data_IF_261642609477
#
_entry.id   IF_261642609477
#
_cell.length_a   1.000
_cell.length_b   1.000
_cell.length_c   1.000
_cell.angle_alpha   90.00
_cell.angle_beta   90.00
_cell.angle_gamma   90.00
#
_symmetry.space_group_name_H-M   'P 1'
#
loop_
_entity.id
_entity.type
_entity.pdbx_description
1 polymer ?
#
# COMPACT_ATOMS: atom_id res chain seq x y z
N UNK A 1 13.91 22.01 17.76
CA UNK A 1 14.50 20.98 16.64
C UNK A 1 14.37 20.53 15.72
N UNK A 2 14.77 19.71 14.78
CA UNK A 2 14.50 19.77 13.16
C UNK A 2 13.18 18.61 13.13
N UNK A 3 12.53 18.86 12.48
CA UNK A 3 11.18 18.53 12.39
C UNK A 3 11.33 17.20 12.04
N UNK A 4 11.76 16.65 10.71
CA UNK A 4 12.13 15.30 10.71
C UNK A 4 12.69 14.31 12.20
N UNK A 5 13.60 15.12 13.12
CA UNK A 5 13.87 14.25 14.23
C UNK A 5 12.57 14.29 15.46
N UNK A 6 11.79 15.32 15.40
CA UNK A 6 10.74 15.45 16.27
C UNK A 6 9.65 14.62 15.99
N UNK A 7 9.30 14.16 14.28
CA UNK A 7 8.29 13.13 13.68
C UNK A 7 8.56 11.95 14.28
N UNK A 8 9.99 11.53 14.33
CA UNK A 8 10.72 10.39 14.30
C UNK A 8 10.89 9.66 15.88
N UNK A 9 10.88 10.51 16.32
CA UNK A 9 10.60 10.52 18.05
C UNK A 9 8.89 10.24 18.38
N UNK A 10 8.43 10.94 17.51
CA UNK A 10 6.94 10.82 17.42
C UNK A 10 6.48 9.45 17.68
N UNK A 11 6.88 8.97 16.24
CA UNK A 11 6.57 7.47 15.68
C UNK A 11 7.29 6.19 16.03
N UNK A 12 8.47 6.91 15.91
CA UNK A 12 9.68 5.84 16.32
C UNK A 12 9.57 4.19 15.67
N UNK A 13 9.87 4.33 14.41
CA UNK A 13 9.88 3.27 13.82
C UNK A 13 11.35 2.69 12.77
N UNK A 14 11.75 1.88 12.75
CA UNK A 14 13.02 1.78 11.97
C UNK A 14 12.42 0.77 10.65
N UNK A 15 11.18 0.41 10.78
CA UNK A 15 10.24 -0.52 9.66
C UNK A 15 9.57 0.79 8.93
N UNK A 16 9.99 0.08 6.99
CA UNK A 16 9.15 1.13 6.32
C UNK A 16 7.65 0.38 5.68
N UNK A 17 7.26 -0.52 6.62
CA UNK A 17 6.04 -0.98 6.21
C UNK A 17 4.69 -0.38 6.48
N UNK A 18 4.28 -0.26 6.57
CA UNK A 18 2.65 -0.05 7.40
C UNK A 18 2.52 0.01 8.64
N UNK A 19 2.19 1.07 9.30
CA UNK A 19 2.12 1.27 10.94
C UNK A 19 1.52 0.23 11.15
N UNK A 20 1.51 -0.86 12.63
CA UNK A 20 0.75 -1.39 13.12
C UNK A 20 -0.51 -1.05 13.66
N UNK A 21 -1.47 -1.50 13.88
CA UNK A 21 -2.68 -0.63 14.56
C UNK A 21 -2.42 0.01 15.35
N UNK A 22 -1.91 -1.26 16.13
CA UNK A 22 -1.30 -0.11 17.48
C UNK A 22 -1.24 1.33 17.76
N UNK A 23 0.14 1.71 16.40
CA UNK A 23 0.55 2.47 16.13
C UNK A 23 0.62 3.36 15.26
N UNK A 24 -0.63 3.56 14.24
CA UNK A 24 -1.36 4.18 13.67
C UNK A 24 -1.52 5.98 14.21
N UNK A 25 -1.87 5.49 15.31
CA UNK A 25 -2.34 7.13 16.25
C UNK A 25 -0.57 7.82 15.77
N UNK A 26 0.00 7.30 16.60
CA UNK A 26 1.43 7.74 16.39
C UNK A 26 2.20 8.29 15.04
N UNK A 27 1.81 7.50 14.07
CA UNK A 27 2.84 7.92 12.95
C UNK A 27 1.59 8.90 11.84
N UNK A 28 0.29 8.91 12.38
CA UNK A 28 -0.58 10.05 12.49
C UNK A 28 0.03 11.11 13.00
N UNK A 29 -0.03 11.24 14.04
CA UNK A 29 0.56 12.02 15.02
C UNK A 29 2.18 12.92 14.20
N UNK A 30 2.49 11.81 13.47
CA UNK A 30 4.05 12.42 12.90
C UNK A 30 4.28 12.69 11.76
N UNK A 31 3.34 12.49 11.03
CA UNK A 31 2.64 12.81 9.27
C UNK A 31 2.53 14.58 9.74
N UNK A 32 1.45 14.67 10.69
CA UNK A 32 0.79 15.82 11.00
C UNK A 32 1.88 16.81 11.41
N UNK A 33 2.62 16.66 12.04
CA UNK A 33 3.54 17.51 12.48
C UNK A 33 4.85 17.58 11.32
N UNK A 34 4.98 16.66 10.36
CA UNK A 34 5.69 16.90 9.48
C UNK A 34 5.11 17.91 8.26
N UNK A 35 3.77 17.98 7.98
CA UNK A 35 3.05 18.24 7.14
C UNK A 35 3.27 20.20 7.61
N UNK A 36 2.49 20.28 9.11
CA UNK A 36 2.35 21.64 9.85
C UNK A 36 4.23 22.56 9.60
N UNK A 37 5.20 21.86 9.88
CA UNK A 37 6.44 21.99 9.57
C UNK A 37 7.02 22.62 7.99
N UNK A 38 6.39 21.96 6.80
CA UNK A 38 6.03 21.97 5.88
C UNK A 38 5.73 23.15 5.49
N UNK A 39 4.54 23.45 5.78
CA UNK A 39 3.44 24.61 5.70
C UNK A 39 4.47 26.14 6.42
N UNK A 40 4.87 25.63 7.66
CA UNK A 40 5.89 26.49 7.93
C UNK A 40 6.93 27.26 7.04
N UNK A 41 7.63 26.58 7.06
CA UNK A 41 8.88 26.33 6.21
C UNK A 41 8.51 26.88 4.67
N UNK A 42 7.06 26.61 4.21
CA UNK A 42 7.06 27.35 2.78
C UNK A 42 6.40 28.72 2.87
N UNK A 43 5.52 28.76 4.33
CA UNK A 43 5.55 29.94 4.59
C UNK A 43 6.32 31.05 4.40
N UNK A 44 7.50 30.72 5.85
CA UNK A 44 8.71 31.74 5.66
C UNK A 44 9.78 31.82 4.73
N UNK A 45 10.21 30.95 3.98
CA UNK A 45 10.59 30.77 2.88
C UNK A 45 10.19 30.77 1.31
N UNK A 46 9.15 31.24 0.86
CA UNK A 46 8.20 31.19 -0.04
C UNK A 46 9.14 32.23 -1.17
N UNK A 47 9.36 33.40 -0.72
CA UNK A 47 9.97 34.45 -1.91
C UNK A 47 11.36 34.23 -2.13
N UNK A 48 12.09 32.76 -1.51
CA UNK A 48 13.29 32.05 -1.87
C UNK A 48 12.89 31.12 -2.81
N UNK A 49 12.16 30.55 -2.81
CA UNK A 49 11.82 28.63 -3.35
C UNK A 49 10.51 28.91 -3.95
N UNK A 50 10.75 29.37 -5.59
CA UNK A 50 9.44 29.14 -6.34
C UNK A 50 9.81 27.75 -6.23
N UNK A 51 9.60 26.68 -5.61
CA UNK A 51 9.21 24.83 -5.92
C UNK A 51 7.61 24.86 -5.55
N UNK A 52 7.33 24.53 -7.11
CA UNK A 52 5.87 24.02 -7.14
C UNK A 52 6.19 22.20 -6.22
N UNK A 53 6.82 21.35 -6.37
CA UNK A 53 7.19 20.46 -5.31
C UNK A 53 7.22 20.91 -4.21
N UNK A 54 7.06 21.84 -3.36
CA UNK A 54 6.69 21.93 -1.94
C UNK A 54 5.02 22.05 -1.70
N UNK A 55 4.92 22.75 -2.69
CA UNK A 55 3.52 22.86 -2.58
C UNK A 55 2.72 21.23 -2.78
N UNK A 56 3.00 20.70 -3.53
CA UNK A 56 2.26 19.38 -4.39
C UNK A 56 2.88 18.24 -2.48
N UNK A 57 3.83 18.57 -2.07
CA UNK A 57 4.47 17.51 -0.99
C UNK A 57 3.56 17.95 0.10
N UNK A 58 3.09 19.13 0.17
CA UNK A 58 2.36 19.35 1.56
C UNK A 58 1.03 18.98 1.03
N UNK A 59 0.47 19.44 0.22
CA UNK A 59 -0.86 18.81 -0.78
C UNK A 59 -0.95 17.38 -0.78
N UNK A 60 0.11 16.60 -0.58
CA UNK A 60 0.22 15.07 -0.85
C UNK A 60 0.40 14.15 0.51
N UNK A 61 0.95 15.18 1.77
CA UNK A 61 0.71 15.00 2.45
C UNK A 61 -0.59 15.26 3.86
N UNK A 62 -1.58 16.36 3.27
CA UNK A 62 -2.97 16.48 3.47
C UNK A 62 -3.79 14.91 2.68
N UNK A 63 -3.51 14.79 1.70
CA UNK A 63 -3.94 13.52 1.38
C UNK A 63 -4.26 12.92 2.38
N UNK A 64 -3.14 12.12 2.81
CA UNK A 64 -2.75 11.08 3.22
C UNK A 64 -3.29 11.47 4.88
N UNK A 65 -3.15 12.40 5.54
CA UNK A 65 -3.91 13.04 6.50
C UNK A 65 -5.32 12.63 6.16
N UNK A 66 -6.23 13.55 5.41
CA UNK A 66 -7.49 13.29 4.84
C UNK A 66 -8.20 11.74 4.80
N UNK A 67 -7.36 10.68 4.21
CA UNK A 67 -7.62 9.72 4.40
C UNK A 67 -7.16 8.52 4.69
N UNK A 68 -6.51 8.39 5.46
CA UNK A 68 -5.83 7.50 6.70
C UNK A 68 -6.07 8.43 8.01
N UNK A 69 -5.53 9.37 8.20
CA UNK A 69 -5.90 9.90 9.99
C UNK A 69 -6.85 10.21 10.26
N UNK A 70 -7.88 10.86 9.08
CA UNK A 70 -9.37 11.41 9.60
C UNK A 70 -9.85 10.34 9.26
N UNK A 71 -9.93 9.83 8.50
CA UNK A 71 -10.83 8.57 7.99
C UNK A 71 -10.97 7.60 8.87
N UNK A 72 -11.96 7.79 10.21
CA UNK A 72 -13.02 6.64 10.79
C UNK A 72 -13.07 5.64 10.59
N UNK A 73 -13.66 5.66 9.20
CA UNK A 73 -13.80 4.55 8.73
C UNK A 73 -13.38 3.25 8.38
N UNK A 74 -11.90 4.47 7.66
CA UNK A 74 -10.75 3.28 6.68
C UNK A 74 -10.51 3.06 8.50
N UNK A 75 -9.98 3.67 9.52
CA UNK A 75 -8.90 3.50 10.25
C UNK A 75 -10.18 2.05 10.79
N UNK A 76 -10.91 2.07 11.36
CA UNK A 76 -11.77 1.00 11.46
C UNK A 76 -11.15 -0.27 10.96
N UNK A 77 -11.63 -0.15 9.46
CA UNK A 77 -10.98 -1.81 8.98
C UNK A 77 -9.67 -1.79 8.90
N UNK A 78 -8.92 -1.11 9.48
CA UNK A 78 -7.20 -0.85 9.40
C UNK A 78 -7.00 -1.47 10.32
N UNK A 79 -7.95 -1.28 11.60
CA UNK A 79 -7.29 -2.01 13.03
C UNK A 79 -7.47 -4.02 13.50
N UNK A 80 -8.22 -4.33 11.86
CA UNK A 80 -7.91 -5.54 11.90
C UNK A 80 -7.05 -6.03 11.13
N UNK A 81 -6.06 -5.21 11.03
CA UNK A 81 -4.81 -5.92 9.76
C UNK A 81 -3.48 -6.15 10.56
N UNK A 82 -3.38 -6.55 11.49
CA UNK A 82 -2.13 -6.90 12.53
C UNK A 82 -1.58 -8.50 11.51
N UNK A 83 -2.23 -8.91 11.81
CA UNK A 83 -1.39 -10.26 10.86
C UNK A 83 -0.91 -10.02 9.12
N UNK A 84 -1.83 -9.49 8.69
CA UNK A 84 -2.24 -8.85 6.86
C UNK A 84 -0.60 -8.14 6.77
N UNK A 85 -0.68 -7.28 7.97
CA UNK A 85 0.54 -6.57 7.98
C UNK A 85 2.24 -6.84 7.97
N UNK A 86 1.93 -7.84 9.16
CA UNK A 86 2.96 -8.58 9.94
C UNK A 86 3.30 -9.53 8.73
N UNK A 87 2.90 -10.42 8.01
CA UNK A 87 3.02 -11.57 6.71
C UNK A 87 3.65 -10.43 5.31
N UNK A 88 2.99 -9.11 5.20
CA UNK A 88 3.39 -8.30 3.78
C UNK A 88 4.88 -7.81 4.14
N UNK A 89 5.08 -7.59 5.19
CA UNK A 89 6.06 -6.35 5.92
C UNK A 89 7.38 -6.57 5.17
N UNK A 90 7.85 -7.72 4.69
CA UNK A 90 8.65 -7.65 3.88
C UNK A 90 9.38 -7.46 2.36
N UNK A 91 8.30 -7.84 1.96
CA UNK A 91 7.63 -7.63 0.20
C UNK A 91 7.35 -5.98 0.49
N UNK A 92 6.25 -5.48 1.39
CA UNK A 92 6.25 -4.16 1.38
C UNK A 92 7.21 -2.97 1.52
N UNK A 93 8.30 -3.96 2.20
CA UNK A 93 9.32 -2.88 2.66
C UNK A 93 10.44 -2.51 1.34
N UNK A 94 10.38 -3.78 0.29
CA UNK A 94 10.88 -3.90 -0.82
C UNK A 94 10.33 -2.66 -2.04
N UNK A 95 8.86 -3.09 -1.66
CA UNK A 95 8.64 -2.20 -2.99
C UNK A 95 8.31 -0.66 -2.51
N UNK A 96 8.33 -0.51 -1.73
CA UNK A 96 8.44 1.29 -0.93
C UNK A 96 9.66 1.40 -1.14
N UNK A 97 10.79 0.50 -0.67
CA UNK A 97 12.25 1.02 -1.05
C UNK A 97 12.25 1.84 -2.45
N UNK A 98 12.40 0.36 -3.03
CA UNK A 98 12.20 1.00 -4.47
C UNK A 98 11.33 2.14 -5.07
N UNK A 99 10.22 2.10 -4.69
CA UNK A 99 9.01 3.48 -4.99
C UNK A 99 10.11 4.78 -4.02
N UNK A 100 10.30 4.32 -2.91
CA UNK A 100 11.27 6.01 -2.19
C UNK A 100 12.38 6.16 -3.34
N UNK A 101 13.51 5.49 -3.31
CA UNK A 101 14.51 5.90 -3.74
C UNK A 101 14.39 6.80 -5.17
N UNK A 102 13.32 5.90 -6.29
CA UNK A 102 13.17 6.73 -7.65
C UNK A 102 12.45 8.04 -7.13
N UNK A 103 11.38 8.48 -6.83
CA UNK A 103 10.74 9.37 -5.97
C UNK A 103 11.84 10.31 -5.88
N UNK A 104 13.15 9.97 -4.78
CA UNK A 104 13.72 11.38 -3.75
C UNK A 104 14.92 11.29 -5.25
N UNK A 105 14.98 10.90 -5.98
CA UNK A 105 16.23 10.58 -7.11
C UNK A 105 15.44 11.65 -7.76
N UNK A 106 14.37 12.10 -8.60
CA UNK A 106 13.50 12.49 -9.58
C UNK A 106 13.62 13.95 -8.93
N UNK A 107 12.83 13.77 -7.40
CA UNK A 107 12.96 14.78 -6.91
C UNK A 107 14.05 15.95 -6.57
N UNK A 108 15.19 15.53 -6.90
CA UNK A 108 16.70 15.82 -6.71
C UNK A 108 17.24 16.26 -8.41
N UNK A 109 16.27 16.02 -9.12
CA UNK A 109 16.75 16.63 -10.57
C UNK A 109 16.83 18.15 -10.64
N UNK A 110 17.82 19.20 -10.99
CA UNK A 110 17.68 20.31 -10.63
C UNK A 110 17.35 21.18 -12.30
N UNK A 111 16.90 20.63 -12.85
CA UNK A 111 16.59 21.13 -14.43
C UNK A 111 15.86 21.37 -15.30
N UNK A 112 15.58 22.82 -15.44
CA UNK A 112 14.23 23.20 -16.25
C UNK A 112 13.38 22.75 -16.74
N UNK A 113 14.10 21.90 -18.07
CA UNK A 113 13.58 20.54 -18.87
C UNK A 113 13.05 19.41 -18.11
N UNK A 114 13.13 19.43 -17.10
CA UNK A 114 12.17 18.23 -16.53
C UNK A 114 11.26 18.06 -15.61
N UNK A 115 10.07 19.29 -15.64
CA UNK A 115 8.94 19.14 -15.27
C UNK A 115 8.09 17.51 -15.35
N UNK A 116 7.69 17.28 -17.01
CA UNK A 116 7.71 16.41 -17.33
C UNK A 116 8.15 15.01 -17.59
N UNK A 117 9.26 15.20 -17.21
CA UNK A 117 10.42 13.67 -17.29
C UNK A 117 10.35 13.34 -15.95
N UNK A 118 10.50 14.33 -14.56
CA UNK A 118 10.15 13.73 -13.62
C UNK A 118 8.83 13.28 -13.23
N UNK A 119 7.87 13.77 -13.61
CA UNK A 119 6.47 13.92 -13.63
C UNK A 119 6.16 12.51 -14.05
N UNK A 120 6.90 11.79 -15.33
CA UNK A 120 6.42 10.71 -16.11
C UNK A 120 6.93 9.66 -15.33
N UNK A 121 8.24 9.80 -14.61
CA UNK A 121 8.51 8.83 -13.72
C UNK A 121 8.01 8.53 -12.74
N UNK A 122 8.06 9.69 -11.57
CA UNK A 122 7.35 9.69 -10.50
C UNK A 122 5.84 8.71 -10.91
N UNK A 123 5.56 9.21 -11.55
CA UNK A 123 4.01 8.14 -12.11
C UNK A 123 4.26 6.83 -12.30
N UNK A 124 5.48 6.32 -13.20
CA UNK A 124 5.65 5.37 -13.64
C UNK A 124 5.85 4.61 -11.93
N UNK A 125 6.89 5.27 -11.21
CA UNK A 125 6.86 4.98 -9.94
C UNK A 125 5.95 4.15 -9.10
N UNK A 126 4.83 5.32 -8.75
CA UNK A 126 3.92 5.26 -8.09
C UNK A 126 3.04 3.81 -8.62
N UNK A 127 2.78 3.60 -10.11
CA UNK A 127 2.13 2.53 -10.48
C UNK A 127 3.18 1.60 -10.13
N UNK A 128 4.40 1.34 -10.35
CA UNK A 128 4.97 0.31 -10.44
C UNK A 128 5.18 -0.35 -8.66
N UNK A 129 5.01 0.98 -7.46
CA UNK A 129 4.70 0.61 -6.35
C UNK A 129 3.30 0.09 -6.14
N UNK A 130 2.31 -0.07 -6.56
CA UNK A 130 1.02 -0.40 -6.17
C UNK A 130 0.78 -1.41 -7.05
N UNK A 131 1.17 -1.98 -8.04
CA UNK A 131 1.31 -3.15 -8.33
C UNK A 131 2.23 -3.93 -7.57
N UNK A 132 2.95 -4.08 -7.21
CA UNK A 132 4.00 -4.38 -6.41
C UNK A 132 3.34 -4.50 -4.95
N UNK A 133 2.72 -3.64 -4.68
CA UNK A 133 2.10 -4.15 -3.20
C UNK A 133 0.39 -4.70 -3.47
N UNK A 134 0.25 -4.81 -4.47
CA UNK A 134 -0.80 -5.44 -5.11
C UNK A 134 -0.70 -7.26 -5.21
N UNK A 135 -0.03 -7.65 -6.11
CA UNK A 135 0.83 -8.69 -6.08
C UNK A 135 1.02 -9.05 -4.86
N UNK A 136 1.72 -8.74 -4.11
CA UNK A 136 2.53 -9.04 -2.76
C UNK A 136 1.07 -9.37 -1.83
N UNK A 137 0.28 -8.32 -1.50
CA UNK A 137 -1.02 -9.18 -0.12
C UNK A 137 -2.23 -10.19 -0.90
N UNK A 138 -1.85 -10.00 -2.50
CA UNK A 138 -3.27 -11.21 -2.80
C UNK A 138 -2.48 -12.16 -3.54
N UNK A 139 -1.38 -12.28 -3.05
CA UNK A 139 -0.64 -13.90 -3.42
C UNK A 139 -0.48 -14.69 -1.82
N UNK A 140 -1.08 -13.85 -1.02
CA UNK A 140 -0.84 -14.49 0.55
C UNK A 140 -2.29 -15.02 1.58
N UNK A 141 -3.17 -15.21 0.52
CA UNK A 141 -4.91 -15.46 1.08
C UNK A 141 -4.69 -15.92 2.46
N UNK A 142 -4.20 -16.85 3.19
CA UNK A 142 -4.05 -17.62 4.39
C UNK A 142 -3.53 -16.77 5.48
N UNK A 143 -2.30 -15.25 5.07
CA UNK A 143 -2.10 -14.78 5.87
C UNK A 143 -3.01 -13.49 5.70
N UNK A 144 -3.12 -12.59 4.69
CA UNK A 144 -3.88 -11.75 4.49
C UNK A 144 -5.05 -11.70 3.36
N UNK A 145 -6.44 -12.07 4.12
CA UNK A 145 -7.62 -12.03 3.33
C UNK A 145 -8.25 -11.32 2.75
N UNK A 146 -8.87 -11.36 1.77
CA UNK A 146 -9.34 -10.75 0.75
C UNK A 146 -9.55 -9.03 1.25
N UNK A 147 -10.64 -9.04 2.11
CA UNK A 147 -11.02 -7.74 2.77
C UNK A 147 -10.12 -6.85 3.42
N UNK A 148 -8.71 -7.70 3.66
CA UNK A 148 -7.38 -7.54 4.97
C UNK A 148 -6.96 -6.88 3.34
N UNK A 149 -6.46 -7.60 2.29
CA UNK A 149 -5.63 -7.04 1.52
C UNK A 149 -6.34 -5.63 0.60
N UNK A 150 -7.70 -6.00 0.02
CA UNK A 150 -8.31 -4.67 -0.01
C UNK A 150 -7.77 -3.96 0.86
N UNK A 151 -7.66 -3.31 2.09
CA UNK A 151 -7.97 -2.04 2.72
C UNK A 151 -6.51 -1.60 2.93
N UNK A 152 -5.61 -3.00 2.81
CA UNK A 152 -4.10 -2.81 2.70
C UNK A 152 -3.43 -1.99 1.57
N UNK A 153 -4.35 -2.91 0.29
CA UNK A 153 -3.73 -2.21 -0.92
C UNK A 153 -4.42 -0.78 -1.02
N UNK A 154 -5.67 -0.17 -0.54
CA UNK A 154 -6.03 1.08 -0.21
C UNK A 154 -5.04 2.12 0.46
N UNK A 155 -4.43 1.63 1.28
CA UNK A 155 -3.10 2.28 2.35
C UNK A 155 -2.92 2.32 1.30
N UNK A 156 -1.92 1.31 0.21
CA UNK A 156 -0.87 1.62 -0.69
C UNK A 156 -0.80 2.77 -1.56
N UNK A 157 -2.14 2.91 -1.92
CA UNK A 157 -2.83 3.32 -2.94
C UNK A 157 -2.55 4.94 -2.56
N UNK A 158 -3.26 4.99 -0.83
CA UNK A 158 -3.42 6.61 -0.59
C UNK A 158 -1.87 7.03 -0.14
N UNK A 159 -1.22 5.87 0.40
CA UNK A 159 0.87 6.91 0.55
C UNK A 159 0.97 7.39 -0.34
N UNK A 160 1.06 6.45 -1.58
CA UNK A 160 1.72 6.84 -2.87
C UNK A 160 1.41 7.94 -3.63
N UNK A 161 0.29 8.26 -3.53
CA UNK A 161 -0.73 9.20 -3.89
C UNK A 161 -0.37 10.52 -3.29
N UNK A 162 0.76 10.80 -1.55
CA UNK A 162 0.87 11.51 -0.88
C UNK A 162 2.10 11.91 -1.18
N UNK A 163 3.01 10.94 -1.75
CA UNK A 163 4.40 10.70 -2.07
C UNK A 163 4.40 11.59 -3.38
N UNK A 164 3.51 11.00 -4.21
CA UNK A 164 3.36 11.86 -5.14
C UNK A 164 2.29 12.25 -5.65
N UNK A 165 2.06 13.65 -5.73
CA UNK A 165 0.68 13.99 -5.55
C UNK A 165 0.59 14.94 -6.79
N UNK A 166 0.52 14.09 -8.10
CA UNK A 166 0.43 14.81 -9.38
C UNK A 166 -0.64 13.92 -10.08
N UNK A 167 -1.27 14.28 -10.96
CA UNK A 167 -2.01 13.75 -12.19
C UNK A 167 -1.29 12.85 -13.03
N UNK A 168 -1.67 11.26 -12.78
CA UNK A 168 -0.63 10.20 -13.10
C UNK A 168 -2.03 9.44 -13.97
N UNK A 169 -3.36 10.12 -13.58
CA UNK A 169 -4.60 8.76 -14.71
C UNK A 169 -5.05 9.66 -15.67
N UNK A 170 -4.24 11.06 -16.31
CA UNK A 170 -4.31 11.77 -17.31
C UNK A 170 -2.88 11.65 -18.36
N UNK A 171 -3.53 11.46 -19.61
CA UNK A 171 -2.55 11.56 -20.56
C UNK A 171 -1.29 10.98 -20.47
N UNK A 172 -0.62 9.44 -19.31
CA UNK A 172 0.32 9.04 -19.02
C UNK A 172 0.94 7.72 -20.44
N UNK A 173 1.60 7.62 -20.41
CA UNK A 173 2.20 7.02 -21.83
C UNK A 173 3.20 5.83 -20.70
N UNK A 174 2.22 4.88 -19.97
CA UNK A 174 2.82 4.22 -19.10
C UNK A 174 3.38 2.99 -19.80
N UNK A 175 3.14 2.58 -20.82
CA UNK A 175 3.99 1.51 -22.11
C UNK A 175 5.48 1.66 -21.69
N UNK A 176 5.78 3.18 -21.94
CA UNK A 176 7.19 4.11 -22.03
C UNK A 176 7.72 3.99 -20.79
N UNK A 177 7.06 3.20 -19.48
CA UNK A 177 7.81 3.47 -18.11
C UNK A 177 8.84 2.21 -18.50
N UNK A 178 10.34 2.26 -17.39
CA UNK A 178 11.39 1.12 -17.23
C UNK A 178 10.66 0.06 -16.81
N UNK A 179 11.09 -0.97 -17.66
CA UNK A 179 10.79 -2.59 -18.01
C UNK A 179 9.07 -2.56 -18.17
N UNK A 180 9.00 -1.26 -18.76
CA UNK A 180 7.66 -1.49 -19.74
C UNK A 180 6.17 -1.33 -18.87
N UNK A 181 5.16 -1.50 -19.24
CA UNK A 181 4.01 -0.47 -18.83
C UNK A 181 3.76 -1.18 -16.77
N UNK A 182 3.81 -0.77 -15.80
CA UNK A 182 3.98 -0.94 -14.81
C UNK A 182 2.15 -1.36 -13.93
N UNK A 183 1.26 -0.73 -14.64
CA UNK A 183 0.07 -1.08 -14.15
C UNK A 183 -0.19 -2.85 -13.87
N UNK A 184 -1.11 -2.86 -13.48
CA UNK A 184 -1.23 -4.23 -12.71
C UNK A 184 -2.01 -4.78 -14.00
N UNK A 185 -1.41 -5.77 -14.35
CA UNK A 185 -2.47 -6.67 -15.66
C UNK A 185 -3.86 -7.12 -15.49
N UNK A 186 -4.62 -7.38 -16.31
CA UNK A 186 -6.09 -7.65 -16.34
C UNK A 186 -6.26 -8.56 -15.29
N UNK A 187 -5.27 -9.51 -14.92
CA UNK A 187 -5.53 -10.91 -13.68
C UNK A 187 -4.93 -10.42 -12.81
N UNK A 188 -4.35 -9.27 -12.44
CA UNK A 188 -4.25 -8.69 -10.81
C UNK A 188 -4.88 -7.91 -10.55
N UNK A 189 -5.75 -6.98 -11.59
CA UNK A 189 -6.90 -6.10 -11.78
C UNK A 189 -7.63 -7.13 -11.05
N UNK A 190 -8.21 -8.35 -11.67
CA UNK A 190 -9.09 -9.23 -11.18
C UNK A 190 -8.93 -9.58 -9.88
N UNK A 191 -7.94 -9.96 -9.15
CA UNK A 191 -8.11 -9.71 -7.99
C UNK A 191 -8.75 -8.80 -6.86
N UNK A 192 -8.91 -7.55 -7.20
CA UNK A 192 -9.36 -6.67 -6.64
C UNK A 192 -11.02 -6.21 -6.70
N UNK A 193 -11.64 -7.27 -7.73
CA UNK A 193 -12.82 -7.36 -8.56
C UNK A 193 -13.83 -8.19 -8.03
N UNK A 194 -12.99 -9.12 -7.10
CA UNK A 194 -13.43 -11.04 -7.72
C UNK A 194 -13.18 -11.37 -5.72
N UNK A 195 -14.48 -10.79 -4.83
CA UNK A 195 -14.17 -11.38 -3.58
C UNK A 195 -14.83 -12.63 -3.20
N UNK A 196 -15.06 -13.32 -4.57
CA UNK A 196 -15.56 -14.86 -4.59
C UNK A 196 -14.53 -15.64 -5.26
N UNK A 197 -13.48 -15.30 -6.19
CA UNK A 197 -12.63 -16.04 -6.26
C UNK A 197 -11.56 -16.82 -4.97
N UNK A 198 -11.64 -15.73 -4.34
CA UNK A 198 -9.97 -15.67 -3.56
C UNK A 198 -10.60 -16.22 -2.22
N UNK A 199 -11.96 -16.22 -1.72
CA UNK A 199 -12.42 -17.06 -0.63
C UNK A 199 -12.60 -18.24 -0.44
N UNK A 200 -12.58 -19.17 -1.51
CA UNK A 200 -12.75 -20.48 -2.04
C UNK A 200 -11.92 -20.93 -1.47
N UNK A 201 -11.32 -22.08 -0.54
CA UNK A 201 -10.94 -22.67 -0.05
C UNK A 201 -10.18 -23.83 -1.41
N UNK A 202 -9.25 -23.78 -1.72
CA UNK A 202 -8.44 -25.10 -2.13
C UNK A 202 -8.93 -26.49 -1.70
N UNK A 203 -10.26 -26.40 -2.34
CA UNK A 203 -11.02 -27.80 -2.19
C UNK A 203 -10.18 -28.91 -2.78
N UNK A 204 -8.92 -29.26 -2.38
CA UNK A 204 -7.90 -30.37 -3.30
C UNK A 204 -7.87 -31.36 -1.56
N UNK A 205 -8.34 -31.43 -0.42
CA UNK A 205 -8.66 -32.68 0.05
C UNK A 205 -10.02 -33.05 0.02
N UNK A 206 -9.61 -34.13 -0.91
CA UNK A 206 -10.54 -35.82 -1.15
C UNK A 206 -10.68 -36.42 0.08
N UNK A 207 -11.88 -36.06 0.69
CA UNK A 207 -11.95 -36.54 2.31
C UNK A 207 -12.34 -38.12 1.57
N UNK A 208 -11.61 -38.88 1.52
CA UNK A 208 -11.88 -40.43 1.27
C UNK A 208 -11.59 -40.88 2.68
N UNK A 209 -11.90 -40.40 4.04
CA UNK A 209 -12.18 -41.12 5.01
C UNK A 209 -13.74 -41.17 5.31
N UNK A 210 -14.44 -40.57 4.69
CA UNK A 210 -16.40 -40.56 4.55
C UNK A 210 -16.93 -41.86 4.10
N UNK A 211 -16.20 -42.35 3.37
CA UNK A 211 -17.11 -43.60 2.35
C UNK A 211 -16.43 -44.82 3.15
N UNK A 212 -15.89 -44.36 3.88
CA UNK A 212 -15.06 -46.34 4.39
C UNK A 212 -16.15 -46.57 5.89
N UNK A 213 -16.01 -45.25 6.54
CA UNK A 213 -16.80 -45.42 7.66
C UNK A 213 -18.10 -46.14 7.23
N UNK A 214 -18.66 -45.63 6.32
CA UNK A 214 -20.56 -46.34 5.80
C UNK A 214 -20.55 -47.65 5.15
N UNK A 215 -18.98 -48.13 4.66
CA UNK A 215 -19.03 -49.42 3.94
C UNK A 215 -18.93 -50.17 5.17
N UNK A 216 -18.30 -49.82 6.17
CA UNK A 216 -18.10 -51.16 7.22
C UNK A 216 -19.39 -51.29 8.67
N UNK A 217 -19.76 -50.17 8.64
CA UNK A 217 -21.18 -50.30 9.13
C UNK A 217 -22.38 -50.97 8.58
N UNK A 218 -22.72 -50.85 7.30
CA UNK A 218 -23.11 -52.19 6.33
C UNK A 218 -22.88 -53.05 6.47
N UNK A 219 -21.28 -53.74 6.25
CA UNK A 219 -21.29 -54.78 6.40
C UNK A 219 -21.32 -55.61 7.84
N UNK A 220 -21.04 -54.87 8.79
CA UNK A 220 -21.69 -55.49 10.04
C UNK A 220 -22.66 -55.60 10.90
N UNK A 221 -23.64 -55.12 10.14
CA UNK A 221 -25.23 -55.53 9.85
C UNK A 221 -25.88 -56.99 9.40
N UNK A 222 -25.10 -57.21 8.70
CA UNK A 222 -25.23 -58.70 7.63
C UNK A 222 -24.86 -59.77 8.38
N UNK A 223 -23.57 -59.46 9.16
CA UNK A 223 -23.30 -60.73 10.12
C UNK A 223 -24.03 -61.03 11.38
N UNK A 224 -25.13 -60.21 11.48
CA UNK A 224 -25.66 -59.87 13.00
C UNK A 224 -26.85 -60.40 13.21
N UNK A 225 -27.56 -61.48 11.92
CA UNK A 225 -28.94 -61.72 11.41
C UNK A 225 -28.70 -63.51 11.68
#
# INVERSE_FOLDING_TARGET
MNCTVEAALMYNSSRKSPPMPAKVGDWCKAIRHLTNCAIDWNSDCKDVTESHFNEESIRGHMHVVNNVCDDEWFLSRYDVLPMCIDGASDAWETCYTSFKTTVDEQKNTTHEWTHYETHFFMCCARALFRRCTLDALFDMPEVCPYEQAVTLQKFSVIVSEGDVYQDCDTNMMYVNCPGGDPRPSGKSLAKLMNADGYNSPSSAVTNHASVLVILCLICLCELLK
#
